data_IF_046648849004
#
_entry.id   IF_046648849004
#
_cell.length_a   1.000
_cell.length_b   1.000
_cell.length_c   1.000
_cell.angle_alpha   90.00
_cell.angle_beta   90.00
_cell.angle_gamma   90.00
#
_symmetry.space_group_name_H-M   'P 1'
#
loop_
_entity.id
_entity.type
_entity.pdbx_description
1 polymer ?
#
# COMPACT_ATOMS: atom_id res chain seq x y z
N UNK A 1 -60.82 -49.53 3.54
CA UNK A 1 -59.82 -48.55 4.11
C UNK A 1 -58.31 -49.84 4.64
N UNK A 2 -57.45 -49.90 4.03
CA UNK A 2 -55.76 -49.79 4.45
C UNK A 2 -55.09 -48.91 3.87
N UNK A 3 -53.84 -48.96 4.30
CA UNK A 3 -53.35 -47.61 3.56
C UNK A 3 -52.22 -47.86 3.30
N UNK A 4 -52.04 -46.70 2.53
CA UNK A 4 -50.62 -46.29 1.66
C UNK A 4 -49.62 -46.40 2.55
N UNK A 5 -48.36 -47.03 2.14
CA UNK A 5 -47.17 -47.00 3.52
C UNK A 5 -45.81 -46.09 2.47
N UNK A 6 -45.54 -44.49 2.87
CA UNK A 6 -44.84 -43.90 3.12
C UNK A 6 -43.82 -43.98 2.39
N UNK A 7 -43.33 -43.64 1.08
CA UNK A 7 -42.26 -43.35 0.22
C UNK A 7 -41.03 -42.03 0.28
N UNK A 8 -41.04 -42.31 1.17
CA UNK A 8 -40.13 -40.34 1.66
C UNK A 8 -39.00 -40.45 2.66
N UNK A 9 -38.39 -41.56 2.64
CA UNK A 9 -36.83 -41.77 3.73
C UNK A 9 -35.97 -42.24 3.24
N UNK A 10 -35.95 -42.97 2.19
CA UNK A 10 -34.99 -43.62 1.23
C UNK A 10 -34.22 -42.60 0.21
N UNK A 11 -35.14 -41.53 -0.36
CA UNK A 11 -34.65 -40.48 -0.92
C UNK A 11 -34.03 -39.25 -0.52
N UNK A 12 -33.96 -39.31 0.32
CA UNK A 12 -32.84 -38.15 1.32
C UNK A 12 -32.14 -38.51 2.23
N UNK A 13 -31.51 -40.10 2.09
CA UNK A 13 -30.52 -40.30 2.36
C UNK A 13 -29.70 -40.40 1.68
N UNK A 14 -29.83 -40.52 0.38
CA UNK A 14 -29.38 -40.94 -0.84
C UNK A 14 -28.57 -39.61 -1.42
N UNK A 15 -29.48 -38.12 -1.32
CA UNK A 15 -29.38 -37.13 -1.67
C UNK A 15 -27.86 -36.40 -0.68
N UNK A 16 -28.03 -36.86 1.15
CA UNK A 16 -27.26 -36.45 2.04
C UNK A 16 -25.39 -37.73 1.56
N UNK A 17 -25.42 -38.26 1.24
CA UNK A 17 -24.27 -39.11 0.40
C UNK A 17 -23.60 -38.35 -0.61
N UNK A 18 -24.24 -38.12 -1.82
CA UNK A 18 -23.61 -37.09 -2.97
C UNK A 18 -22.94 -35.97 -2.62
N UNK A 19 -23.78 -34.92 -1.28
CA UNK A 19 -22.69 -33.67 -0.58
C UNK A 19 -21.20 -33.89 -0.25
N UNK A 20 -21.04 -35.54 -0.06
CA UNK A 20 -19.95 -35.49 0.80
C UNK A 20 -19.04 -35.81 0.04
N UNK A 21 -19.16 -36.34 -0.92
CA UNK A 21 -18.00 -36.59 -1.98
C UNK A 21 -17.52 -36.01 -2.67
N UNK A 22 -17.96 -34.51 -2.72
CA UNK A 22 -17.13 -32.94 -3.91
C UNK A 22 -16.23 -32.51 -2.35
N UNK A 23 -16.18 -33.27 -1.32
CA UNK A 23 -15.14 -32.32 -0.26
C UNK A 23 -13.83 -32.85 -0.26
N UNK A 24 -12.85 -32.92 -1.39
CA UNK A 24 -11.49 -33.44 -1.75
C UNK A 24 -11.06 -32.55 -2.50
N UNK A 25 -11.12 -31.38 -3.21
CA UNK A 25 -10.40 -30.13 -3.75
C UNK A 25 -9.89 -29.42 -2.57
N UNK A 26 -8.72 -29.59 -2.57
CA UNK A 26 -7.74 -28.95 -1.45
C UNK A 26 -7.51 -27.72 -2.07
N UNK A 27 -8.45 -26.64 -2.20
CA UNK A 27 -7.71 -25.54 -2.93
C UNK A 27 -7.52 -24.77 -1.35
N UNK A 28 -6.50 -24.26 -1.18
CA UNK A 28 -5.83 -23.33 -0.59
C UNK A 28 -6.19 -22.01 -0.33
N UNK A 29 -7.72 -22.36 0.33
CA UNK A 29 -8.47 -21.02 0.98
C UNK A 29 -7.11 -19.71 1.50
N UNK A 30 -6.47 -18.99 1.06
CA UNK A 30 -6.14 -18.03 1.73
C UNK A 30 -7.46 -17.28 3.21
N UNK A 31 -6.96 -17.75 4.45
CA UNK A 31 -8.16 -17.47 5.35
C UNK A 31 -7.84 -15.98 5.17
N UNK A 32 -9.04 -15.23 5.18
CA UNK A 32 -8.80 -13.77 6.03
C UNK A 32 -9.16 -13.89 7.30
N UNK A 33 -8.25 -12.81 7.61
CA UNK A 33 -8.22 -13.31 9.53
C UNK A 33 -10.12 -12.67 9.52
N UNK A 34 -10.10 -13.21 11.15
CA UNK A 34 -11.33 -12.64 11.48
C UNK A 34 -11.36 -11.13 12.31
N UNK A 35 -10.50 -10.41 11.81
CA UNK A 35 -10.59 -9.28 12.31
C UNK A 35 -11.53 -8.35 11.49
N UNK A 36 -12.24 -7.34 12.35
CA UNK A 36 -13.17 -6.44 12.06
C UNK A 36 -12.51 -5.32 10.71
N UNK A 37 -13.01 -5.15 9.79
CA UNK A 37 -12.06 -4.05 8.64
C UNK A 37 -12.09 -2.97 8.85
N UNK A 38 -10.56 -2.82 8.72
CA UNK A 38 -9.63 -1.61 9.48
C UNK A 38 -10.40 -0.15 9.02
N UNK A 39 -10.59 0.65 9.49
CA UNK A 39 -11.25 1.86 8.75
C UNK A 39 -10.30 2.42 7.53
N UNK A 40 -11.52 2.64 6.39
CA UNK A 40 -10.70 3.40 5.40
C UNK A 40 -10.61 4.49 5.75
N UNK A 41 -8.92 5.21 5.42
CA UNK A 41 -8.50 6.46 5.28
C UNK A 41 -8.84 7.63 4.53
N UNK A 42 -9.41 8.95 5.27
CA UNK A 42 -10.49 9.76 4.26
C UNK A 42 -9.67 9.87 3.11
N UNK A 43 -8.48 9.84 2.67
CA UNK A 43 -7.63 10.75 1.51
C UNK A 43 -7.62 9.26 0.50
N UNK A 44 -8.58 8.28 0.86
CA UNK A 44 -8.34 7.32 0.16
C UNK A 44 -10.26 6.81 -0.19
N UNK A 45 -11.04 7.37 0.53
CA UNK A 45 -12.25 7.57 0.69
C UNK A 45 -12.60 8.88 -0.56
N UNK A 46 -11.77 9.40 -0.73
CA UNK A 46 -12.15 11.04 -1.31
C UNK A 46 -11.15 10.82 -2.52
N UNK A 47 -10.69 9.97 -2.96
CA UNK A 47 -9.73 9.96 -3.86
C UNK A 47 -10.72 9.47 -5.10
N UNK A 48 -10.21 10.31 -6.70
CA UNK A 48 -11.19 10.02 -7.33
C UNK A 48 -10.35 9.19 -7.86
N UNK A 49 -9.40 8.71 -8.16
CA UNK A 49 -8.71 7.82 -8.64
C UNK A 49 -9.38 6.46 -8.46
N UNK A 50 -8.99 5.46 -9.88
CA UNK A 50 -8.86 4.25 -9.86
C UNK A 50 -7.27 3.25 -9.19
N UNK A 51 -7.45 3.36 -7.84
CA UNK A 51 -5.98 2.90 -7.08
C UNK A 51 -6.19 1.51 -6.15
N UNK A 52 -4.93 1.07 -6.02
CA UNK A 52 -4.43 -0.02 -5.02
C UNK A 52 -3.29 0.72 -3.99
N UNK A 53 -3.70 0.44 -2.76
CA UNK A 53 -2.82 1.02 -1.55
C UNK A 53 -2.70 -0.35 -0.69
N UNK A 54 -1.80 -0.21 0.21
CA UNK A 54 -1.37 -1.09 1.14
C UNK A 54 -0.86 -0.85 2.36
N UNK A 55 -1.21 -0.62 4.04
CA UNK A 55 -0.65 0.09 5.11
C UNK A 55 0.70 -0.49 5.08
N UNK A 56 1.64 0.19 5.36
CA UNK A 56 3.16 1.12 5.76
C UNK A 56 3.43 1.10 6.47
N UNK A 57 2.56 1.46 7.42
CA UNK A 57 2.61 1.89 9.23
C UNK A 57 2.36 0.37 9.95
N UNK A 58 3.30 0.04 10.83
CA UNK A 58 3.55 -1.01 11.82
C UNK A 58 2.53 -0.26 12.92
N UNK A 59 2.77 0.75 13.62
CA UNK A 59 2.13 1.22 14.38
C UNK A 59 0.50 2.07 14.45
N UNK A 60 -0.38 1.68 14.74
CA UNK A 60 -1.72 2.19 14.57
C UNK A 60 -1.50 3.83 15.59
N UNK A 61 -1.83 4.45 14.97
CA UNK A 61 -2.00 6.12 15.76
C UNK A 61 -0.99 7.11 15.07
N UNK A 62 -0.55 6.98 14.11
CA UNK A 62 0.54 7.72 13.60
C UNK A 62 -0.27 8.74 12.63
N UNK A 63 0.31 9.68 12.26
CA UNK A 63 -0.08 10.88 11.16
C UNK A 63 -1.03 9.78 10.07
N UNK A 64 -2.50 10.62 9.26
CA UNK A 64 -3.03 9.90 9.00
C UNK A 64 -2.38 9.20 7.55
N UNK A 65 -1.14 9.21 7.13
CA UNK A 65 -0.51 8.47 5.93
C UNK A 65 0.05 7.42 6.53
N UNK A 66 -1.06 6.44 6.34
CA UNK A 66 -0.78 4.80 7.17
C UNK A 66 -0.48 3.86 5.98
N UNK A 67 -1.34 4.34 4.66
CA UNK A 67 -1.13 3.80 3.54
C UNK A 67 -0.51 4.26 2.40
N UNK A 68 0.31 2.80 1.76
CA UNK A 68 1.37 3.83 0.69
C UNK A 68 0.22 3.05 -0.72
N UNK A 69 0.11 3.89 -1.64
CA UNK A 69 -0.28 4.26 -3.21
C UNK A 69 0.46 3.29 -3.82
N UNK A 70 0.05 2.26 -4.73
CA UNK A 70 0.85 2.09 -5.68
C UNK A 70 1.33 2.61 -7.21
N UNK A 71 2.14 2.67 -7.56
CA UNK A 71 3.30 3.74 -8.61
C UNK A 71 2.96 3.08 -9.85
N UNK A 72 2.54 3.53 -10.70
CA UNK A 72 2.46 2.84 -12.48
C UNK A 72 4.00 3.49 -12.91
N UNK A 73 4.38 2.29 -13.52
CA UNK A 73 5.47 2.29 -14.77
C UNK A 73 5.33 2.47 -15.99
N UNK A 74 6.31 2.64 -16.86
CA UNK A 74 5.94 3.02 -18.18
C UNK A 74 5.77 1.86 -19.01
N UNK A 75 6.79 0.58 -18.30
CA UNK A 75 5.51 -0.75 -18.86
C UNK A 75 4.87 -1.18 -18.45
N UNK A 76 3.87 -0.41 -18.20
CA UNK A 76 2.54 -1.03 -17.48
C UNK A 76 2.81 -2.04 -16.08
N UNK A 77 3.65 -1.84 -15.48
CA UNK A 77 3.84 -2.68 -14.22
C UNK A 77 3.68 -1.66 -13.18
N UNK A 78 2.61 -1.75 -11.98
CA UNK A 78 2.38 -1.19 -11.11
C UNK A 78 3.33 -1.53 -9.54
N UNK A 79 4.02 -0.77 -8.99
CA UNK A 79 5.09 -1.15 -8.08
C UNK A 79 4.25 -1.14 -6.66
N UNK A 80 3.91 -1.82 -5.44
CA UNK A 80 3.90 -1.31 -4.19
C UNK A 80 5.31 -1.12 -3.63
N UNK A 81 5.80 -0.24 -2.52
CA UNK A 81 6.79 0.11 -2.02
C UNK A 81 6.99 0.09 -0.86
N UNK A 82 6.91 -1.01 -0.16
CA UNK A 82 6.50 -1.09 1.36
C UNK A 82 7.80 -0.55 2.07
N UNK A 83 7.86 -0.28 3.35
CA UNK A 83 9.04 0.00 4.31
C UNK A 83 9.38 -1.72 4.43
N UNK A 84 10.66 -1.29 5.26
CA UNK A 84 11.27 -3.03 6.17
C UNK A 84 10.26 -3.10 7.33
N UNK A 85 9.27 -2.38 7.47
CA UNK A 85 8.42 -2.82 8.67
C UNK A 85 7.29 -3.11 8.80
N UNK A 86 6.49 -2.97 7.28
CA UNK A 86 5.23 -3.10 6.76
C UNK A 86 5.03 -4.64 7.01
N UNK A 87 4.28 -5.46 7.87
CA UNK A 87 4.49 -7.12 7.91
C UNK A 87 3.24 -7.38 6.51
N UNK A 88 3.76 -7.97 5.52
CA UNK A 88 3.45 -8.60 4.77
C UNK A 88 2.21 -9.93 5.20
N UNK A 89 2.57 -10.71 6.11
CA UNK A 89 2.00 -11.86 6.46
C UNK A 89 0.24 -11.79 7.03
N UNK A 90 0.01 -10.06 6.87
CA UNK A 90 -1.37 -9.66 7.30
C UNK A 90 -1.88 -8.06 6.78
N UNK A 91 -0.90 -7.49 5.70
CA UNK A 91 -1.37 -6.73 5.16
C UNK A 91 -2.36 -6.25 4.80
N UNK A 92 -3.16 -5.24 5.35
CA UNK A 92 -3.99 -4.26 5.14
C UNK A 92 -4.08 -4.05 3.70
N UNK A 93 -4.71 -3.94 2.84
CA UNK A 93 -5.49 -3.49 1.98
C UNK A 93 -6.61 -2.96 1.20
N UNK A 94 -6.63 -1.49 0.82
CA UNK A 94 -7.51 -0.22 0.54
C UNK A 94 -7.47 -0.68 -1.32
N UNK A 95 -8.69 -0.22 -1.76
CA UNK A 95 -9.18 0.39 -3.19
C UNK A 95 -9.79 1.29 -3.79
N UNK A 96 -10.27 1.95 -4.35
CA UNK A 96 -11.60 2.53 -4.87
C UNK A 96 -11.91 1.76 -5.84
N UNK A 97 -11.51 0.61 -6.14
CA UNK A 97 -12.39 -0.20 -7.51
C UNK A 97 -13.76 -0.75 -7.02
N UNK A 98 -14.61 -0.83 -7.96
CA UNK A 98 -15.83 -1.81 -7.58
C UNK A 98 -15.67 -3.04 -7.03
N UNK A 99 -14.98 -3.76 -7.99
CA UNK A 99 -14.81 -5.41 -7.72
C UNK A 99 -12.99 -5.45 -7.86
N UNK A 100 -12.27 -6.15 -7.34
CA UNK A 100 -10.88 -6.34 -7.26
C UNK A 100 -10.98 -7.51 -6.65
N UNK A 101 -9.76 -8.49 -7.39
CA UNK A 101 -9.06 -9.75 -6.99
C UNK A 101 -8.10 -10.23 -7.80
N UNK A 102 -7.43 -11.36 -6.44
CA UNK A 102 -6.00 -11.31 -7.15
C UNK A 102 -6.20 -13.00 -6.90
N UNK A 103 -6.08 -13.94 -8.01
CA UNK A 103 -6.54 -15.12 -8.97
C UNK A 103 -7.93 -15.63 -8.13
N UNK A 104 -8.16 -15.99 -7.54
CA UNK A 104 -9.44 -16.41 -6.53
C UNK A 104 -10.05 -15.53 -5.69
N UNK A 105 -8.74 -14.68 -4.98
CA UNK A 105 -9.43 -14.16 -3.73
C UNK A 105 -9.90 -12.61 -3.71
N UNK A 106 -11.49 -12.55 -3.34
CA UNK A 106 -11.76 -11.02 -3.59
C UNK A 106 -10.87 -10.33 -2.62
N UNK A 107 -10.45 -9.22 -3.27
CA UNK A 107 -9.65 -7.95 -2.19
C UNK A 107 -10.95 -6.98 -1.98
N UNK A 108 -10.65 -6.53 -0.56
CA UNK A 108 -12.15 -5.78 -0.27
C UNK A 108 -10.98 -5.08 0.82
N UNK A 109 -11.93 -3.43 0.75
CA UNK A 109 -10.83 -2.33 1.41
C UNK A 109 -11.29 -2.75 2.92
N UNK A 110 -9.86 -2.52 3.54
CA UNK A 110 -9.97 -2.84 5.01
C UNK A 110 -9.50 -4.35 5.23
N UNK A 111 -9.22 -4.50 4.63
CA UNK A 111 -9.18 -6.48 4.73
C UNK A 111 -7.66 -6.61 5.25
N UNK A 112 -7.13 -7.07 6.23
CA UNK A 112 -5.63 -7.70 6.29
C UNK A 112 -5.89 -8.85 5.28
N UNK A 113 -4.25 -9.49 4.39
CA UNK A 113 -4.12 -10.61 3.50
C UNK A 113 -2.85 -10.90 4.06
N UNK A 114 -2.39 -12.41 3.69
CA UNK A 114 -1.57 -13.37 3.75
C UNK A 114 -0.72 -13.59 2.77
N UNK A 115 -1.69 -13.33 1.38
CA UNK A 115 -1.29 -13.80 0.44
C UNK A 115 0.40 -13.16 -0.23
N UNK A 116 0.43 -11.72 0.23
CA UNK A 116 1.45 -10.98 -0.13
C UNK A 116 3.00 -11.46 0.88
N UNK A 117 2.77 -12.52 1.68
CA UNK A 117 3.74 -12.99 2.83
C UNK A 117 5.23 -12.92 1.95
N UNK A 118 5.33 -13.43 0.93
CA UNK A 118 6.52 -13.61 0.24
C UNK A 118 6.82 -12.16 -0.65
N UNK A 119 6.03 -11.22 -0.92
CA UNK A 119 5.92 -10.15 -1.88
C UNK A 119 5.99 -10.97 -3.31
N UNK A 120 6.47 -10.12 -4.23
CA UNK A 120 6.84 -10.14 -5.79
C UNK A 120 5.95 -10.28 -6.72
N UNK A 121 5.56 -10.61 -7.52
CA UNK A 121 4.89 -10.74 -8.64
C UNK A 121 3.24 -11.06 -9.02
N UNK A 122 2.35 -10.31 -8.46
CA UNK A 122 0.50 -10.42 -9.18
C UNK A 122 0.09 -10.06 -10.04
N UNK A 123 -1.31 -10.52 -9.99
CA UNK A 123 -2.26 -10.16 -11.28
C UNK A 123 -3.67 -9.86 -10.29
N UNK A 124 -3.68 -8.28 -10.50
CA UNK A 124 -4.89 -7.47 -9.85
C UNK A 124 -5.76 -7.63 -11.01
N UNK A 125 -6.71 -8.23 -10.82
CA UNK A 125 -7.74 -7.92 -11.69
C UNK A 125 -9.16 -7.20 -10.90
N UNK A 126 -9.09 -6.18 -11.67
CA UNK A 126 -10.10 -4.92 -11.22
C UNK A 126 -11.05 -4.30 -12.16
N UNK A 127 -12.00 -4.29 -11.49
CA UNK A 127 -13.77 -3.33 -12.71
C UNK A 127 -13.07 -3.84 -13.88
N UNK A 128 -12.63 -5.42 -14.12
CA UNK A 128 -12.90 -5.55 -15.51
C UNK A 128 -11.38 -5.64 -16.21
N UNK A 129 -10.04 -5.01 -15.67
CA UNK A 129 -9.05 -4.67 -16.37
C UNK A 129 -8.04 -5.46 -15.36
N UNK A 130 -7.13 -5.91 -15.32
CA UNK A 130 -5.60 -6.60 -15.15
C UNK A 130 -4.51 -5.85 -15.14
N UNK A 131 -4.14 -5.39 -13.98
CA UNK A 131 -2.93 -4.61 -13.24
C UNK A 131 -2.10 -5.96 -12.98
N UNK A 132 -0.40 -5.41 -13.69
CA UNK A 132 0.84 -6.35 -13.30
C UNK A 132 1.13 -5.78 -12.04
N UNK A 133 0.97 -6.45 -10.76
CA UNK A 133 1.35 -5.58 -9.23
C UNK A 133 2.98 -6.41 -9.01
N UNK A 134 3.63 -6.00 -8.33
CA UNK A 134 5.02 -6.11 -7.82
C UNK A 134 4.69 -5.41 -6.44
N UNK A 135 5.24 -6.67 -5.65
CA UNK A 135 5.37 -5.72 -4.21
C UNK A 135 6.21 -5.92 -4.20
N UNK A 136 7.50 -4.84 -3.55
CA UNK A 136 8.63 -5.02 -3.12
C UNK A 136 8.69 -4.18 -1.58
N UNK A 137 9.18 -5.14 -0.66
CA UNK A 137 9.80 -4.46 0.64
C UNK A 137 11.32 -4.00 0.88
N UNK A 138 11.42 -2.88 0.71
CA UNK A 138 12.87 -2.32 1.42
C UNK A 138 13.48 -3.46 2.62
N UNK A 139 14.72 -3.60 1.97
CA UNK A 139 15.49 -4.09 3.11
C UNK A 139 16.33 -3.30 3.82
N UNK A 140 16.22 -3.03 5.25
CA UNK A 140 16.39 -2.34 6.35
C UNK A 140 16.68 -1.04 5.33
N UNK A 141 16.44 -0.23 5.42
CA UNK A 141 16.31 1.07 4.80
C UNK A 141 14.96 1.89 5.21
N UNK A 142 15.34 3.08 6.25
CA UNK A 142 14.40 3.65 6.51
C UNK A 142 13.47 4.44 5.29
N UNK A 143 12.29 4.63 5.39
CA UNK A 143 10.88 5.19 4.12
C UNK A 143 10.69 6.47 4.80
N UNK A 144 10.42 7.53 3.72
CA UNK A 144 9.96 8.65 3.82
C UNK A 144 8.77 8.66 2.84
N UNK A 145 7.44 9.12 3.64
CA UNK A 145 6.04 9.47 2.89
C UNK A 145 6.10 10.69 2.84
N UNK A 146 5.76 11.41 1.90
CA UNK A 146 5.09 12.84 1.76
C UNK A 146 3.79 12.97 1.25
N UNK A 147 3.33 13.58 1.45
CA UNK A 147 1.94 14.32 0.81
C UNK A 147 1.49 15.53 0.95
N UNK A 148 1.79 16.36 -0.12
CA UNK A 148 1.88 16.88 -0.65
C UNK A 148 -0.03 17.62 -0.51
N UNK A 149 0.15 19.11 0.17
CA UNK A 149 -1.46 19.85 0.29
C UNK A 149 -2.38 19.60 -0.68
N UNK A 150 -2.19 19.87 -2.03
CA UNK A 150 -2.76 19.17 -3.89
C UNK A 150 -2.88 18.07 -3.55
N UNK A 151 -2.07 16.84 -3.15
CA UNK A 151 -1.81 15.67 -3.54
C UNK A 151 -1.19 15.25 -5.09
N UNK A 152 -0.59 15.74 -5.61
CA UNK A 152 0.16 15.94 -6.25
C UNK A 152 1.95 16.69 -6.09
N UNK A 153 2.19 15.73 -7.65
CA UNK A 153 3.33 16.75 -7.59
C UNK A 153 3.71 17.83 -8.63
N UNK A 154 3.06 18.41 -9.02
CA UNK A 154 2.55 18.92 -10.69
C UNK A 154 3.16 20.22 -10.42
N UNK A 155 2.83 20.65 -9.66
CA UNK A 155 3.05 22.48 -9.39
C UNK A 155 4.31 22.60 -8.97
N UNK A 156 4.88 21.47 -7.69
CA UNK A 156 6.50 21.71 -7.69
C UNK A 156 7.43 21.13 -8.92
N UNK A 157 6.82 20.59 -9.95
CA UNK A 157 7.51 20.41 -11.10
C UNK A 157 7.56 21.26 -12.17
N UNK A 158 6.24 21.88 -12.31
CA UNK A 158 6.94 23.12 -13.29
C UNK A 158 7.57 23.89 -13.44
N UNK A 159 7.86 24.59 -12.31
CA UNK A 159 9.45 25.56 -11.64
C UNK A 159 9.76 24.81 -10.33
N UNK A 160 11.53 24.23 -10.03
CA UNK A 160 11.86 24.07 -8.65
C UNK A 160 12.00 25.11 -8.10
N UNK A 161 12.05 26.46 -8.04
CA UNK A 161 11.70 27.47 -6.93
C UNK A 161 10.02 27.55 -6.42
N UNK A 162 8.99 26.50 -6.71
CA UNK A 162 7.62 26.58 -6.17
C UNK A 162 7.99 26.26 -5.17
N UNK A 163 7.08 26.01 -3.95
CA UNK A 163 6.92 25.80 -2.66
C UNK A 163 5.63 25.05 -2.11
N UNK A 164 5.53 23.97 -1.91
CA UNK A 164 4.16 23.69 -1.44
C UNK A 164 4.37 22.56 -0.09
N UNK A 165 3.74 22.98 0.88
CA UNK A 165 3.63 22.75 2.66
C UNK A 165 2.66 21.30 2.18
N UNK A 166 2.60 20.52 3.20
CA UNK A 166 1.99 19.20 3.24
C UNK A 166 2.16 18.53 4.31
N UNK A 167 2.34 17.30 4.59
CA UNK A 167 2.73 15.75 5.72
C UNK A 167 3.88 15.07 5.23
N UNK A 168 4.49 14.75 6.43
CA UNK A 168 5.65 13.33 6.50
C UNK A 168 5.64 12.68 7.23
N UNK A 169 5.85 11.68 6.81
CA UNK A 169 6.02 10.09 7.58
C UNK A 169 7.16 9.77 7.75
N UNK A 170 8.26 9.72 8.56
CA UNK A 170 9.40 9.24 8.79
C UNK A 170 9.81 7.97 9.43
N UNK A 171 9.55 6.74 8.86
CA UNK A 171 9.78 5.63 9.31
C UNK A 171 11.38 5.25 9.55
N UNK A 172 11.72 4.84 10.40
CA UNK A 172 13.29 3.73 10.36
C UNK A 172 13.25 2.52 10.52
N UNK A 173 14.43 2.24 9.80
CA UNK A 173 14.93 0.65 9.34
C UNK A 173 14.71 -0.09 10.78
N UNK A 174 13.87 0.38 12.13
CA UNK A 174 13.50 -0.38 12.43
C UNK A 174 12.02 -0.41 13.14
N UNK A 175 11.15 0.29 12.08
CA UNK A 175 9.92 0.65 12.69
C UNK A 175 9.52 1.89 13.26
N UNK A 176 10.35 2.48 13.81
CA UNK A 176 9.85 3.57 14.54
C UNK A 176 10.30 4.65 13.71
N UNK A 177 8.83 5.11 14.65
CA UNK A 177 8.58 6.98 13.76
C UNK A 177 9.21 7.64 14.12
N UNK A 178 10.25 8.36 13.17
CA UNK A 178 11.33 9.32 14.13
C UNK A 178 10.64 10.84 13.37
N UNK A 179 9.44 10.65 12.55
CA UNK A 179 8.67 12.41 12.35
C UNK A 179 7.45 11.71 11.97
N UNK A 180 6.89 12.50 12.19
CA UNK A 180 5.20 12.35 12.05
C UNK A 180 4.39 13.97 12.23
N UNK A 181 4.09 14.24 10.99
CA UNK A 181 3.46 15.80 11.13
C UNK A 181 3.63 16.38 10.04
N UNK A 182 3.48 18.04 10.41
CA UNK A 182 3.18 18.90 9.27
C UNK A 182 4.85 19.16 8.55
N UNK A 183 5.03 19.59 7.50
CA UNK A 183 5.89 20.11 6.24
C UNK A 183 5.98 21.53 6.00
N UNK A 184 6.68 22.38 6.67
CA UNK A 184 6.82 23.71 6.19
C UNK A 184 6.80 23.90 4.58
N UNK A 185 7.57 23.26 3.77
CA UNK A 185 7.73 23.15 2.34
C UNK A 185 8.61 21.73 2.23
N UNK A 186 8.01 21.04 0.73
CA UNK A 186 8.86 20.74 -0.36
C UNK A 186 9.04 21.53 -1.57
N UNK A 187 10.56 21.65 -1.98
CA UNK A 187 11.19 22.52 -3.36
C UNK A 187 11.83 21.52 -4.18
N UNK A 188 11.67 21.78 -5.39
CA UNK A 188 12.65 21.64 -6.38
C UNK A 188 14.50 22.23 -5.77
N UNK A 189 15.39 21.79 -6.40
CA UNK A 189 16.69 22.46 -5.93
C UNK A 189 17.62 21.53 -7.54
N UNK A 190 18.77 21.97 -7.32
CA UNK A 190 19.78 21.67 -8.26
C UNK A 190 20.24 22.39 -9.41
N UNK A 191 20.51 22.79 -10.18
CA UNK A 191 20.93 23.54 -11.60
C UNK A 191 20.73 22.69 -12.18
N UNK A 192 21.76 21.64 -12.93
CA UNK A 192 21.68 20.30 -14.07
C UNK A 192 21.33 19.44 -13.66
N UNK A 193 20.94 19.00 -12.37
CA UNK A 193 20.37 18.01 -11.91
C UNK A 193 19.06 18.17 -11.59
N UNK A 194 18.55 19.20 -12.16
CA UNK A 194 17.32 19.50 -12.09
C UNK A 194 16.25 18.94 -13.09
N UNK A 195 17.03 18.50 -14.50
CA UNK A 195 16.63 18.16 -15.68
C UNK A 195 16.53 16.69 -15.71
N UNK A 196 17.25 16.64 -14.66
CA UNK A 196 17.02 14.77 -14.73
C UNK A 196 15.80 14.50 -14.41
N UNK A 197 15.62 12.81 -15.10
CA UNK A 197 13.94 12.05 -14.74
C UNK A 197 13.62 11.88 -13.24
N UNK A 198 14.89 11.75 -11.98
CA UNK A 198 15.11 11.71 -10.99
C UNK A 198 14.85 13.38 -10.81
N UNK A 199 14.17 14.18 -9.88
CA UNK A 199 14.47 15.44 -9.45
C UNK A 199 14.50 15.35 -8.25
N UNK A 200 15.66 16.41 -7.75
CA UNK A 200 16.15 16.66 -6.12
C UNK A 200 15.19 17.59 -6.02
N UNK A 201 14.83 17.59 -4.60
CA UNK A 201 14.50 18.33 -3.74
C UNK A 201 14.96 18.89 -2.29
N UNK A 202 14.45 19.60 -1.85
CA UNK A 202 14.55 20.52 -0.81
C UNK A 202 13.30 20.60 0.44
N UNK A 203 13.38 19.92 1.77
CA UNK A 203 12.14 19.60 2.29
C UNK A 203 12.55 20.40 3.57
N UNK A 204 11.37 21.57 4.07
CA UNK A 204 11.73 21.99 5.51
C UNK A 204 10.13 21.48 6.16
N UNK A 205 10.87 20.92 7.56
CA UNK A 205 9.91 20.37 8.64
C UNK A 205 9.47 21.52 9.26
N UNK A 206 7.72 21.69 9.71
CA UNK A 206 7.57 22.58 10.62
C UNK A 206 8.46 22.64 11.90
N UNK A 207 8.87 21.57 12.38
CA UNK A 207 9.40 21.02 13.53
C UNK A 207 10.64 20.73 13.71
N UNK A 208 11.43 20.34 14.74
CA UNK A 208 13.23 20.16 14.48
C UNK A 208 12.66 18.37 14.82
N UNK A 209 13.46 17.90 13.71
CA UNK A 209 12.93 16.09 14.41
C UNK A 209 14.86 15.39 13.96
N UNK A 210 14.84 14.42 14.91
CA UNK A 210 16.14 13.93 14.36
C UNK A 210 15.64 12.89 13.28
N UNK A 211 16.74 12.39 12.35
CA UNK A 211 16.44 11.90 11.61
C UNK A 211 17.22 11.10 11.08
N UNK A 212 16.86 9.47 10.80
CA UNK A 212 17.65 9.06 10.20
C UNK A 212 19.49 8.82 11.01
N UNK A 213 19.07 9.06 12.34
CA UNK A 213 20.38 9.07 13.31
C UNK A 213 21.17 10.41 13.21
N UNK A 214 20.58 11.39 12.28
CA UNK A 214 21.29 12.71 12.26
C UNK A 214 21.13 14.23 13.52
N UNK A 215 21.40 14.83 14.03
CA UNK A 215 21.19 15.94 15.02
C UNK A 215 20.20 16.58 14.43
N UNK A 216 19.59 17.09 15.46
CA UNK A 216 17.98 17.21 15.18
C UNK A 216 18.13 18.86 14.29
N UNK A 217 17.47 18.45 13.46
CA UNK A 217 17.36 19.78 11.97
C UNK A 217 16.16 20.24 11.76
N UNK A 218 16.01 21.33 10.85
CA UNK A 218 14.71 21.75 10.32
C UNK A 218 15.02 21.17 8.75
N UNK A 219 16.22 21.28 8.25
CA UNK A 219 15.86 21.41 6.70
C UNK A 219 16.64 20.38 6.36
N UNK A 220 16.30 19.39 5.19
CA UNK A 220 17.29 18.00 4.77
C UNK A 220 17.08 17.96 3.14
N UNK A 221 18.21 17.42 2.96
CA UNK A 221 18.59 17.13 1.16
C UNK A 221 18.71 15.44 1.39
N UNK A 222 17.72 15.09 0.54
CA UNK A 222 17.17 13.36 0.48
C UNK A 222 18.10 13.06 -0.47
N UNK A 223 19.06 13.56 -1.50
CA UNK A 223 20.37 12.90 -1.89
C UNK A 223 21.46 12.77 -1.75
N UNK A 224 21.35 13.29 -0.12
CA UNK A 224 22.55 13.46 0.46
C UNK A 224 22.95 11.98 1.43
N UNK A 225 22.49 10.60 1.60
CA UNK A 225 22.65 9.45 2.45
C UNK A 225 22.81 8.64 1.68
N UNK A 226 24.03 7.86 2.25
CA UNK A 226 24.95 6.67 1.68
C UNK A 226 24.24 5.60 2.93
N UNK A 227 23.24 4.70 1.96
CA UNK A 227 22.56 4.04 2.72
C UNK A 227 20.83 4.24 3.01
N UNK A 228 20.10 5.22 2.39
CA UNK A 228 18.87 6.17 2.47
C UNK A 228 17.97 5.91 1.50
N UNK A 229 17.01 4.44 0.93
CA UNK A 229 16.35 4.59 0.08
C UNK A 229 15.15 5.26 0.13
N UNK A 230 15.43 6.83 -0.36
CA UNK A 230 14.05 7.81 -0.33
C UNK A 230 13.46 7.29 -1.33
N UNK A 231 11.78 6.59 -1.53
CA UNK A 231 10.82 6.55 -2.23
C UNK A 231 9.77 7.58 -2.18
N UNK A 232 10.18 8.63 -2.58
CA UNK A 232 9.48 9.59 -3.75
C UNK A 232 8.86 8.91 -4.90
N UNK A 233 7.68 8.02 -4.51
CA UNK A 233 6.93 7.96 -5.21
C UNK A 233 7.60 7.44 -6.87
N UNK A 234 8.68 6.98 -6.86
CA UNK A 234 9.33 6.84 -8.58
C UNK A 234 10.39 5.81 -8.09
N UNK A 235 10.14 4.83 -8.38
CA UNK A 235 11.40 3.61 -8.34
C UNK A 235 12.06 3.86 -9.96
N UNK A 236 13.25 3.52 -10.09
CA UNK A 236 13.78 3.70 -10.78
C UNK A 236 13.53 2.63 -12.43
N UNK A 237 13.62 3.29 -13.67
CA UNK A 237 13.64 2.33 -14.79
C UNK A 237 15.06 1.63 -13.90
N UNK A 238 15.43 0.05 -14.35
CA UNK A 238 16.69 -0.03 -14.20
C UNK A 238 17.26 -1.02 -15.71
#
# INVERSE_FOLDING_TARGET
>A
MVKHKTQGKAVIALMLAIVMMLGACITAFATITDEEPAAIPGYITDSTEKALWMDACPVSGTSEIDAVKWFPDSDGVYYMLLPASADLSGITVYHTFQDARIGQTPIISGNAYDIFEDGGDYTLDADGESYRLKVLQSSKIGSMFITTESGTMDNIHADKENKEAGSLLLIDTDGTVSYDGEMDHIKGRGNTTWNLAKKPYNIKLSKKAELMGMAKSKKMDPSCQRAGAFYAQKPLDL
#
